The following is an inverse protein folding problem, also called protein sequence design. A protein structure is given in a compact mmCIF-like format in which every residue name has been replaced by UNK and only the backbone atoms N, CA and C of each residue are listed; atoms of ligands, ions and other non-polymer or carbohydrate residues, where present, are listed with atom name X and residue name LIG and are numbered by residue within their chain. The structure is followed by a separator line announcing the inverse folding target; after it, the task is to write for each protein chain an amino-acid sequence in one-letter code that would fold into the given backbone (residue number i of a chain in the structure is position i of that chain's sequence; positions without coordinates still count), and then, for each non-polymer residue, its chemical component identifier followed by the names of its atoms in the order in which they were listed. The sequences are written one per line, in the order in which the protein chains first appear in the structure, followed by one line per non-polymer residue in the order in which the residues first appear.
data_IF_036731775545
#
_entry.id   IF_036731775545
#
_cell.length_a   1.000
_cell.length_b   1.000
_cell.length_c   1.000
_cell.angle_alpha   90.00
_cell.angle_beta   90.00
_cell.angle_gamma   90.00
#
_symmetry.space_group_name_H-M   'P 1'
#
loop_
_entity.id
_entity.type
_entity.pdbx_description
1 polymer ?
#
# COMPACT_ATOMS: atom_id res chain seq x y z
N UNK A 1 23.89 2.88 1.67
CA UNK A 1 23.42 1.25 0.76
C UNK A 1 21.75 1.68 0.13
N UNK A 2 21.34 1.57 -0.50
CA UNK A 2 20.57 2.03 -1.04
C UNK A 2 18.88 0.83 -0.48
N UNK A 3 18.51 0.84 -0.38
CA UNK A 3 17.51 0.11 -0.15
C UNK A 3 16.54 0.12 -0.91
N UNK A 4 17.13 -0.97 -1.52
CA UNK A 4 15.53 -1.41 -3.29
C UNK A 4 14.78 -1.74 -2.51
N UNK A 5 13.31 -1.17 -2.50
CA UNK A 5 12.28 -2.02 -2.41
C UNK A 5 11.92 -2.94 -3.64
N UNK A 6 11.59 -3.89 -3.78
CA UNK A 6 10.79 -5.09 -4.85
C UNK A 6 9.88 -5.27 -4.58
N UNK A 7 8.85 -5.56 -5.50
CA UNK A 7 7.41 -5.98 -5.29
C UNK A 7 7.48 -6.97 -4.45
N UNK A 8 8.27 -8.07 -4.24
CA UNK A 8 8.22 -9.06 -3.63
C UNK A 8 8.26 -8.29 -1.98
N UNK A 9 9.19 -7.56 -1.72
CA UNK A 9 9.23 -7.81 -0.28
C UNK A 9 8.12 -6.44 0.32
N UNK A 10 7.76 -5.58 -1.18
CA UNK A 10 6.36 -4.63 -0.91
C UNK A 10 5.35 -5.52 -0.26
N UNK A 11 5.36 -7.03 -1.26
CA UNK A 11 3.72 -8.16 -0.92
C UNK A 11 4.08 -8.48 0.37
N UNK A 12 5.39 -8.80 0.70
CA UNK A 12 5.49 -9.33 2.26
C UNK A 12 5.29 -8.57 3.33
N UNK A 13 5.56 -7.31 3.15
CA UNK A 13 5.47 -5.90 3.90
C UNK A 13 3.99 -5.62 3.79
N UNK A 14 2.73 -5.90 2.61
CA UNK A 14 1.63 -5.33 2.94
C UNK A 14 0.92 -6.69 3.60
N UNK A 15 1.19 -7.96 3.41
CA UNK A 15 0.60 -9.19 4.18
C UNK A 15 1.32 -8.94 5.30
N UNK A 16 2.31 -8.86 6.38
CA UNK A 16 2.97 -8.73 7.88
C UNK A 16 1.86 -7.59 8.24
N UNK A 17 1.60 -6.52 7.62
CA UNK A 17 1.77 -5.38 8.47
C UNK A 17 0.19 -5.13 8.27
N UNK A 18 -0.63 -5.78 7.48
CA UNK A 18 -2.10 -5.72 6.89
C UNK A 18 -2.99 -6.63 6.22
N UNK A 19 -4.23 -6.31 6.45
CA UNK A 19 -4.88 -7.47 6.11
C UNK A 19 -5.34 -7.20 4.60
N UNK A 20 -4.42 -6.76 3.77
CA UNK A 20 -4.60 -6.22 2.48
C UNK A 20 -3.59 -7.00 1.31
N UNK A 21 -4.16 -7.41 0.14
CA UNK A 21 -3.61 -7.80 -0.55
C UNK A 21 -3.09 -7.12 -1.68
N UNK A 22 -1.53 -7.10 -2.34
CA UNK A 22 -0.86 -6.12 -3.02
C UNK A 22 -1.05 -7.49 -4.56
N UNK A 23 -2.35 -6.20 -5.78
CA UNK A 23 -2.64 -6.89 -6.59
C UNK A 23 -1.17 -6.39 -7.84
N UNK A 24 -0.68 -5.22 -7.43
CA UNK A 24 0.59 -4.98 -8.46
C UNK A 24 1.40 -6.05 -8.78
N UNK A 25 1.80 -6.07 -10.24
CA UNK A 25 2.66 -6.72 -10.52
C UNK A 25 3.84 -6.53 -10.79
N UNK A 26 4.22 -5.04 -10.89
CA UNK A 26 5.85 -4.64 -11.18
C UNK A 26 5.82 -3.03 -10.59
N UNK A 27 6.73 -3.07 -10.23
CA UNK A 27 6.96 -1.93 -8.90
C UNK A 27 8.44 -0.83 -9.63
N UNK A 28 8.06 -0.08 -10.50
CA UNK A 28 9.13 0.76 -11.00
C UNK A 28 9.41 2.11 -10.36
N UNK A 29 9.14 2.45 -8.78
CA UNK A 29 9.65 3.49 -8.00
C UNK A 29 8.63 3.75 -6.95
N UNK A 30 9.25 5.20 -5.98
CA UNK A 30 8.52 5.44 -4.95
C UNK A 30 7.00 6.32 -5.65
N UNK A 31 6.97 6.57 -6.25
CA UNK A 31 5.83 7.81 -7.01
C UNK A 31 4.58 6.61 -7.46
N UNK A 32 5.38 5.50 -7.90
CA UNK A 32 3.91 4.70 -8.80
C UNK A 32 2.91 4.40 -7.42
N UNK A 33 1.82 4.42 -7.75
CA UNK A 33 0.86 4.20 -6.78
C UNK A 33 0.38 1.98 -7.15
N UNK A 34 0.46 1.34 -6.09
CA UNK A 34 0.28 0.67 -5.86
C UNK A 34 -1.10 0.25 -6.23
N UNK A 35 -1.91 -0.80 -7.05
CA UNK A 35 -2.88 -1.32 -6.51
C UNK A 35 -3.11 -2.53 -5.53
N UNK A 36 -3.74 -2.22 -4.55
CA UNK A 36 -4.74 -2.72 -3.00
C UNK A 36 -5.56 -3.48 -3.50
N UNK A 37 -6.34 -4.44 -2.45
CA UNK A 37 -7.55 -5.20 -2.09
C UNK A 37 -7.13 -5.09 -0.76
N UNK A 38 -8.03 -4.51 0.16
CA UNK A 38 -8.49 -4.63 1.16
C UNK A 38 -9.38 -5.72 1.28
N UNK A 39 -9.32 -6.23 2.87
CA UNK A 39 -9.84 -7.31 3.79
C UNK A 39 -11.71 -7.11 3.04
N UNK A 40 -12.03 -6.04 3.08
CA UNK A 40 -13.47 -6.08 2.98
C UNK A 40 -13.66 -5.48 0.91
N UNK A 41 -12.67 -6.03 0.32
CA UNK A 41 -12.99 -6.86 -0.85
C UNK A 41 -12.88 -4.89 -2.00
N UNK A 42 -12.62 -3.95 -1.17
CA UNK A 42 -12.40 -2.90 -2.00
C UNK A 42 -11.07 -2.84 -2.39
N UNK A 43 -10.46 -2.52 -3.69
CA UNK A 43 -9.74 -2.12 -4.34
C UNK A 43 -9.01 -0.68 -4.12
N UNK A 44 -7.80 -0.31 -4.09
CA UNK A 44 -7.51 0.64 -3.86
C UNK A 44 -6.03 0.89 -4.11
N UNK A 45 -5.83 2.26 -4.77
CA UNK A 45 -4.61 2.44 -5.54
C UNK A 45 -3.62 3.51 -4.37
N UNK A 46 -2.26 3.25 -4.02
CA UNK A 46 -1.88 3.77 -2.94
C UNK A 46 0.03 4.05 -3.40
N UNK A 47 0.18 4.57 -3.16
CA UNK A 47 2.22 4.59 -3.11
C UNK A 47 2.28 4.02 -2.17
N UNK A 48 3.53 3.09 -2.18
CA UNK A 48 4.35 2.36 -0.98
C UNK A 48 4.38 3.35 0.25
N UNK A 49 5.24 4.46 0.00
CA UNK A 49 5.51 5.53 1.06
C UNK A 49 4.44 6.02 1.93
N UNK A 50 3.32 6.30 1.23
CA UNK A 50 2.31 6.24 1.81
C UNK A 50 1.73 5.15 2.60
N UNK A 51 1.60 4.14 2.31
CA UNK A 51 1.58 2.99 2.93
C UNK A 51 2.12 2.56 4.49
N UNK A 52 3.45 2.86 4.28
CA UNK A 52 4.61 3.06 5.27
C UNK A 52 4.65 3.99 6.00
N UNK A 53 4.42 5.14 5.27
CA UNK A 53 4.94 6.24 6.41
C UNK A 53 3.71 6.66 7.10
N UNK A 54 2.95 6.58 6.16
CA UNK A 54 1.57 8.06 7.18
C UNK A 54 0.77 6.51 7.68
N UNK A 55 1.23 5.12 7.77
CA UNK A 55 0.00 4.13 8.13
C UNK A 55 -1.15 4.27 7.14
N UNK A 56 -1.05 4.27 6.16
CA UNK A 56 -2.04 4.37 5.67
C UNK A 56 -2.51 3.34 4.59
N UNK A 57 -3.09 2.31 5.62
CA UNK A 57 -2.65 1.04 5.37
C UNK A 57 -3.69 -0.10 4.86
N UNK A 58 -5.03 0.66 5.29
CA UNK A 58 -6.41 0.22 4.39
C UNK A 58 -7.04 1.14 3.76
N UNK A 59 -8.30 0.99 2.63
CA UNK A 59 -9.16 1.06 2.00
C UNK A 59 -9.44 2.67 2.68
N UNK A 60 -10.08 3.44 1.67
CA UNK A 60 -10.81 5.07 2.21
C UNK A 60 -11.92 4.19 2.92
N UNK A 61 -12.72 3.28 2.72
CA UNK A 61 -13.61 2.73 3.56
C UNK A 61 -13.30 2.39 4.42
N UNK A 62 -12.68 1.71 5.16
CA UNK A 62 -11.96 1.49 6.33
C UNK A 62 -11.56 2.29 7.05
N UNK A 63 -10.35 2.97 6.38
CA UNK A 63 -9.38 4.46 7.17
C UNK A 63 -9.74 5.42 6.21
N UNK A 64 -10.76 6.22 6.51
CA UNK A 64 -11.12 7.23 5.55
C UNK A 64 -10.10 8.30 5.85
N UNK A 65 -9.34 9.37 5.01
CA UNK A 65 -8.56 10.01 5.26
C UNK A 65 -8.97 11.23 6.15
N UNK A 66 -8.85 11.19 7.26
CA UNK A 66 -9.15 12.73 7.43
C UNK A 66 -8.57 13.86 6.64
N UNK A 67 -9.80 14.69 6.60
CA UNK A 67 -9.08 16.06 5.69
C UNK A 67 -8.85 16.93 6.91
N UNK A 68 -7.65 17.37 6.70
CA UNK A 68 -6.96 18.18 7.82
C UNK A 68 -8.08 19.27 7.52
N UNK A 69 -8.90 19.20 8.62
CA UNK A 69 -9.79 20.36 9.26
C UNK A 69 -8.54 21.86 9.50
#
# INVERSE_FOLDING_TARGET
MNKQWTIDTIKEFVEKNSDSKLLTTEYHGFSQKLLLECECGNKFEKSFTKFKNKNQRKCEVCQPLKEAR
#
